data_IF_172005862392
#
_entry.id   IF_172005862392
#
_cell.length_a   1.000
_cell.length_b   1.000
_cell.length_c   1.000
_cell.angle_alpha   90.00
_cell.angle_beta   90.00
_cell.angle_gamma   90.00
#
_symmetry.space_group_name_H-M   'P 1'
#
loop_
_entity.id
_entity.type
_entity.pdbx_description
1 polymer ?
#
# COMPACT_ATOMS: atom_id res chain seq x y z
N UNK A 1 1.06 2.07 -50.52
CA UNK A 1 0.60 1.33 -49.26
C UNK A 1 0.37 2.50 -48.04
N UNK A 2 -0.50 3.06 -48.14
CA UNK A 2 -1.09 3.73 -47.38
C UNK A 2 -1.01 3.39 -45.99
N UNK A 3 -0.26 3.73 -44.97
CA UNK A 3 -0.53 3.49 -43.64
C UNK A 3 -1.30 4.63 -43.10
N UNK A 4 -2.35 3.99 -42.46
CA UNK A 4 -3.80 4.60 -41.96
C UNK A 4 -3.04 5.20 -40.27
N UNK A 5 -2.51 6.32 -40.61
CA UNK A 5 -2.88 6.78 -39.33
C UNK A 5 -4.50 6.98 -38.58
N UNK A 6 -4.45 5.57 -37.85
CA UNK A 6 -5.51 5.84 -36.91
C UNK A 6 -5.89 7.04 -36.00
N UNK A 7 -6.80 7.71 -36.36
CA UNK A 7 -6.72 9.13 -35.40
C UNK A 7 -7.30 8.65 -34.12
N UNK A 8 -6.62 9.41 -33.49
CA UNK A 8 -6.88 9.21 -31.58
C UNK A 8 -8.24 9.21 -31.72
N UNK A 9 -8.99 8.31 -31.10
CA UNK A 9 -10.72 8.46 -30.93
C UNK A 9 -10.60 9.12 -29.78
N UNK A 10 -11.57 10.27 -29.84
CA UNK A 10 -12.26 11.49 -28.93
C UNK A 10 -13.42 10.82 -28.64
N UNK A 11 -13.21 10.75 -26.77
CA UNK A 11 -14.25 10.32 -26.20
C UNK A 11 -14.61 11.01 -25.11
N UNK A 12 -16.09 11.49 -25.16
CA UNK A 12 -16.25 12.21 -23.71
C UNK A 12 -17.12 11.50 -22.75
N UNK A 13 -16.83 11.66 -21.34
CA UNK A 13 -17.08 11.49 -20.09
C UNK A 13 -16.91 12.31 -19.18
N UNK A 14 -17.78 11.99 -18.25
CA UNK A 14 -17.75 12.93 -17.05
C UNK A 14 -16.86 12.81 -16.25
N UNK A 15 -16.35 11.67 -15.96
CA UNK A 15 -15.06 11.58 -14.24
C UNK A 15 -14.13 10.33 -15.35
N UNK A 16 -13.03 11.25 -14.96
CA UNK A 16 -11.74 9.82 -15.19
C UNK A 16 -11.35 9.46 -14.15
N UNK A 17 -11.02 8.51 -14.29
CA UNK A 17 -10.28 7.74 -12.51
C UNK A 17 -8.50 7.11 -13.28
N UNK A 18 -7.74 7.63 -12.73
CA UNK A 18 -6.48 7.21 -13.59
C UNK A 18 -5.85 5.96 -12.39
N UNK A 19 -5.93 4.69 -12.85
CA UNK A 19 -5.57 3.46 -12.06
C UNK A 19 -6.71 2.69 -11.46
N UNK A 20 -6.73 1.89 -12.08
CA UNK A 20 -7.77 -0.33 -12.21
C UNK A 20 -7.05 -0.53 -10.76
N UNK A 21 -6.31 0.17 -10.04
CA UNK A 21 -6.11 -0.75 -8.57
C UNK A 21 -7.18 -0.28 -7.44
N UNK A 22 -7.40 -1.18 -6.34
CA UNK A 22 -8.02 -1.01 -5.18
C UNK A 22 -9.07 0.40 -5.10
N UNK A 23 -7.86 1.71 -5.13
CA UNK A 23 -8.77 3.29 -4.91
C UNK A 23 -9.40 3.04 -5.77
N UNK A 24 -8.67 3.07 -7.21
CA UNK A 24 -9.74 3.57 -8.35
C UNK A 24 -10.85 3.02 -8.39
N UNK A 25 -10.91 1.74 -8.07
CA UNK A 25 -11.75 0.83 -8.50
C UNK A 25 -13.28 1.41 -7.56
N UNK A 26 -12.77 1.53 -6.44
CA UNK A 26 -13.65 1.69 -5.18
C UNK A 26 -14.49 3.15 -5.67
N UNK A 27 -13.35 4.28 -6.06
CA UNK A 27 -13.80 5.65 -6.16
C UNK A 27 -15.05 5.63 -7.76
N UNK A 28 -14.49 4.80 -8.52
CA UNK A 28 -15.65 4.73 -10.02
C UNK A 28 -16.40 3.93 -9.27
N UNK A 29 -16.47 3.01 -8.40
CA UNK A 29 -18.21 2.08 -7.80
C UNK A 29 -18.35 3.23 -7.04
N UNK A 30 -17.90 4.04 -6.19
CA UNK A 30 -18.72 4.62 -5.01
C UNK A 30 -19.48 6.51 -6.08
N UNK A 31 -18.91 6.61 -7.11
CA UNK A 31 -19.43 7.67 -8.14
C UNK A 31 -20.54 7.33 -8.71
N UNK A 32 -20.56 5.60 -9.04
CA UNK A 32 -21.73 5.51 -9.85
C UNK A 32 -22.81 4.95 -8.96
N UNK A 33 -22.41 4.24 -7.20
CA UNK A 33 -23.40 4.07 -6.49
C UNK A 33 -24.40 5.92 -6.02
N UNK A 34 -23.77 6.58 -6.31
CA UNK A 34 -24.72 8.17 -6.14
C UNK A 34 -25.17 8.20 -7.02
N UNK A 35 -24.88 8.19 -8.35
CA UNK A 35 -25.23 8.55 -9.48
C UNK A 35 -25.02 7.47 -11.04
N UNK A 36 -26.33 6.59 -10.91
CA UNK A 36 -25.94 5.34 -12.18
C UNK A 36 -25.30 5.63 -13.18
N UNK A 37 -26.50 6.74 -13.78
CA UNK A 37 -26.22 7.30 -15.23
C UNK A 37 -25.21 8.47 -15.26
N UNK A 38 -23.90 8.20 -14.22
CA UNK A 38 -22.38 9.31 -14.54
C UNK A 38 -21.75 8.03 -15.20
N UNK A 39 -21.20 8.78 -16.32
CA UNK A 39 -20.59 8.26 -17.14
C UNK A 39 -18.94 8.49 -17.00
N UNK A 40 -18.46 7.31 -15.73
CA UNK A 40 -16.95 6.85 -15.35
C UNK A 40 -16.41 6.22 -15.92
N UNK A 41 -15.09 6.05 -16.98
CA UNK A 41 -14.12 5.98 -17.12
C UNK A 41 -12.88 5.41 -16.06
N UNK A 42 -12.58 4.22 -16.13
CA UNK A 42 -11.16 3.76 -15.43
C UNK A 42 -10.03 3.84 -16.21
N UNK A 43 -9.51 4.11 -16.36
CA UNK A 43 -7.88 4.12 -17.20
C UNK A 43 -6.79 2.96 -16.40
N UNK A 44 -6.56 2.42 -16.40
CA UNK A 44 -5.68 0.94 -15.93
C UNK A 44 -4.65 0.55 -16.94
N UNK A 45 -3.09 1.27 -16.70
CA UNK A 45 -2.05 1.18 -17.74
C UNK A 45 -1.76 -0.57 -17.82
N UNK A 46 -1.48 -1.72 -17.19
CA UNK A 46 -1.46 -2.52 -17.55
C UNK A 46 -2.58 -3.54 -18.01
N UNK A 47 -2.25 -5.10 -18.45
CA UNK A 47 -2.90 -5.88 -18.74
C UNK A 47 -4.35 -5.89 -17.64
N UNK A 48 -4.42 -5.68 -16.45
CA UNK A 48 -5.05 -6.29 -15.47
C UNK A 48 -5.11 -5.51 -14.39
N UNK A 49 -5.95 -5.20 -13.61
CA UNK A 49 -6.99 -4.40 -12.66
C UNK A 49 -5.74 -5.11 -11.52
N UNK A 50 -5.86 -4.40 -10.21
CA UNK A 50 -5.50 -4.86 -8.57
C UNK A 50 -4.40 -4.23 -8.38
N UNK A 51 -3.39 -3.31 -9.38
CA UNK A 51 -2.51 -2.37 -8.90
C UNK A 51 -1.33 -2.75 -8.08
N UNK A 52 -1.63 -2.89 -6.63
CA UNK A 52 0.00 -3.09 -5.65
C UNK A 52 -0.70 -4.82 -5.40
N UNK A 53 -2.10 -5.26 -5.35
CA UNK A 53 -2.47 -6.69 -5.68
C UNK A 53 -1.92 -7.75 -6.28
N UNK A 54 -1.83 -8.50 -6.71
CA UNK A 54 -1.28 -9.55 -7.86
C UNK A 54 -1.99 -11.20 -6.68
N UNK A 55 -2.61 -11.51 -7.23
CA UNK A 55 -3.10 -13.36 -7.52
C UNK A 55 -2.57 -13.91 -8.40
N UNK A 56 -1.27 -15.21 -7.89
CA UNK A 56 -1.26 -16.43 -9.04
C UNK A 56 -1.89 -17.41 -8.88
N UNK A 57 -1.65 -18.66 -9.75
CA UNK A 57 -2.34 -19.62 -9.36
C UNK A 57 -1.20 -20.51 -9.29
N UNK A 58 -0.22 -20.75 -8.59
CA UNK A 58 0.94 -21.71 -8.39
C UNK A 58 0.35 -23.21 -7.97
N UNK A 59 1.68 -24.05 -8.16
CA UNK A 59 1.56 -25.36 -8.31
C UNK A 59 1.86 -25.85 -6.29
N UNK A 60 0.64 -26.23 -6.12
CA UNK A 60 1.04 -26.83 -4.44
C UNK A 60 0.83 -28.25 -4.49
N UNK A 61 1.16 -29.03 -3.16
CA UNK A 61 0.83 -30.18 -2.94
C UNK A 61 -0.06 -31.08 -3.54
N UNK A 62 -1.43 -29.81 -3.19
CA UNK A 62 -3.35 -30.44 -3.56
C UNK A 62 -3.64 -29.96 -5.18
N UNK A 63 -2.24 -29.34 -5.64
CA UNK A 63 -3.02 -29.12 -7.42
C UNK A 63 -2.36 -27.73 -7.37
N UNK A 64 -3.21 -26.74 -7.86
CA UNK A 64 -3.47 -25.45 -8.33
C UNK A 64 -3.78 -24.35 -6.72
N UNK A 65 -3.32 -23.86 -6.60
CA UNK A 65 -3.57 -22.83 -5.19
C UNK A 65 -3.27 -21.61 -5.35
N UNK A 66 -4.08 -20.51 -4.94
CA UNK A 66 -3.78 -18.90 -5.21
C UNK A 66 -2.85 -18.53 -4.20
N UNK A 67 -2.13 -17.43 -4.88
CA UNK A 67 -1.15 -17.14 -3.68
C UNK A 67 -1.13 -15.64 -4.41
N UNK A 68 -1.05 -14.35 -3.41
CA UNK A 68 -0.50 -13.62 -3.57
C UNK A 68 0.78 -12.92 -3.30
N UNK A 69 0.95 -12.73 -4.73
CA UNK A 69 2.64 -11.77 -4.68
C UNK A 69 2.63 -10.21 -4.95
N UNK A 70 1.21 -9.55 -4.13
CA UNK A 70 1.13 -8.71 -3.87
C UNK A 70 1.03 -8.17 -2.31
N UNK A 71 0.12 -7.29 -1.84
CA UNK A 71 -0.45 -7.12 -0.46
C UNK A 71 -1.64 -8.14 -0.41
N UNK A 72 -1.55 -8.76 0.68
CA UNK A 72 -2.13 -10.37 1.14
C UNK A 72 -2.86 -10.04 2.48
N UNK A 73 -2.84 -8.90 3.56
CA UNK A 73 -3.26 -9.50 4.77
C UNK A 73 -4.26 -8.07 4.57
N UNK A 74 -5.52 -8.80 5.66
CA UNK A 74 -6.11 -7.31 6.14
C UNK A 74 -6.84 -7.89 7.53
N UNK A 75 -6.82 -7.17 8.40
CA UNK A 75 -7.38 -7.14 9.58
C UNK A 75 -8.32 -6.38 10.44
N UNK A 76 -9.06 -7.08 10.94
CA UNK A 76 -10.86 -6.90 11.74
C UNK A 76 -10.65 -5.08 12.12
N UNK A 77 -9.57 -4.49 12.35
CA UNK A 77 -9.88 -2.92 12.45
C UNK A 77 -9.73 -2.18 11.02
N UNK A 78 -9.72 -2.76 9.97
CA UNK A 78 -9.65 -2.03 8.75
C UNK A 78 -11.01 -2.15 8.03
N UNK A 79 -11.76 -1.43 8.57
CA UNK A 79 -13.20 -1.51 8.50
C UNK A 79 -13.71 -1.63 6.82
N UNK A 80 -13.00 -0.37 6.44
CA UNK A 80 -13.14 -0.60 4.41
C UNK A 80 -13.20 -1.23 4.07
N UNK A 81 -11.95 -1.73 4.08
CA UNK A 81 -11.47 -3.33 3.34
C UNK A 81 -12.63 -4.43 3.81
N UNK A 82 -12.67 -4.59 5.46
CA UNK A 82 -13.75 -5.45 5.50
C UNK A 82 -15.09 -5.35 5.14
N UNK A 83 -15.76 -4.67 5.02
CA UNK A 83 -16.97 -3.71 4.86
C UNK A 83 -17.16 -4.64 3.08
N UNK A 84 -15.96 -3.99 2.45
CA UNK A 84 -15.73 -4.41 1.04
C UNK A 84 -16.05 -5.53 1.15
N UNK A 85 -14.84 -6.70 1.18
CA UNK A 85 -14.86 -8.56 1.59
C UNK A 85 -16.12 -8.63 1.80
N UNK A 86 -17.30 -7.96 2.76
CA UNK A 86 -18.57 -8.54 2.80
C UNK A 86 -19.45 -8.42 1.35
N UNK A 87 -19.68 -7.25 1.30
CA UNK A 87 -20.40 -6.30 0.35
C UNK A 87 -20.25 -7.78 -1.00
N UNK A 88 -18.56 -8.15 -1.38
CA UNK A 88 -18.61 -9.06 -2.45
C UNK A 88 -18.81 -10.38 -2.07
N UNK A 89 -19.16 -10.49 -1.37
CA UNK A 89 -19.37 -11.96 -0.61
C UNK A 89 -17.81 -13.33 -0.50
N UNK A 90 -16.66 -12.07 0.11
CA UNK A 90 -15.76 -12.84 -0.06
C UNK A 90 -15.40 -13.39 1.43
N UNK A 91 -14.69 -14.34 1.30
CA UNK A 91 -14.31 -15.29 3.00
C UNK A 91 -12.91 -14.55 3.07
N UNK A 92 -12.80 -14.72 4.45
CA UNK A 92 -11.44 -14.51 5.23
C UNK A 92 -11.22 -15.75 6.29
N UNK A 93 -10.06 -16.03 5.75
CA UNK A 93 -9.02 -16.53 7.48
C UNK A 93 -8.00 -16.86 7.87
N UNK A 94 -7.90 -17.17 8.87
CA UNK A 94 -7.09 -16.52 10.05
C UNK A 94 -5.41 -16.77 9.40
N UNK A 95 -4.63 -15.58 9.61
CA UNK A 95 -3.34 -15.86 9.49
C UNK A 95 -2.53 -17.29 10.46
N UNK A 96 -2.24 -18.23 9.07
CA UNK A 96 -1.14 -19.18 10.09
C UNK A 96 -0.55 -19.07 11.05
N UNK A 97 -0.68 -19.23 12.56
CA UNK A 97 -0.10 -18.90 13.52
C UNK A 97 0.22 -20.13 14.69
N UNK A 98 -0.16 -21.04 14.44
CA UNK A 98 0.06 -22.18 15.42
C UNK A 98 1.73 -22.84 15.01
N UNK A 99 1.85 -22.67 16.28
CA UNK A 99 3.50 -23.47 16.68
C UNK A 99 4.47 -22.45 17.23
N UNK A 100 5.63 -22.73 17.09
CA UNK A 100 6.62 -21.88 17.04
C UNK A 100 7.37 -20.34 16.13
N UNK A 101 7.16 -19.25 16.58
CA UNK A 101 7.38 -18.35 15.64
C UNK A 101 9.36 -18.61 15.95
N UNK A 102 10.06 -18.29 14.55
CA UNK A 102 11.88 -18.94 14.68
C UNK A 102 12.32 -17.35 14.30
N UNK A 103 13.24 -17.07 15.28
CA UNK A 103 14.17 -15.85 14.68
C UNK A 103 15.32 -16.35 14.55
N UNK A 104 15.60 -15.69 13.28
CA UNK A 104 16.94 -15.82 12.81
C UNK A 104 17.55 -14.29 12.15
N UNK A 105 18.48 -13.83 12.41
CA UNK A 105 18.90 -12.56 12.21
C UNK A 105 20.10 -12.64 11.05
N UNK A 106 20.19 -13.94 10.43
CA UNK A 106 21.04 -14.12 9.23
C UNK A 106 22.56 -14.03 9.31
N UNK A 107 23.03 -15.11 8.41
CA UNK A 107 25.01 -15.27 8.98
C UNK A 107 24.81 -16.68 9.61
N UNK A 108 25.95 -17.37 8.90
CA UNK A 108 25.91 -18.58 8.75
C UNK A 108 25.90 -18.93 10.48
N UNK A 109 26.51 -17.96 11.10
CA UNK A 109 26.86 -18.24 12.92
C UNK A 109 26.09 -17.74 13.68
N UNK A 110 24.97 -17.49 13.33
CA UNK A 110 23.90 -16.90 14.56
C UNK A 110 22.66 -17.76 14.73
N UNK A 111 23.09 -17.92 15.89
CA UNK A 111 21.90 -18.72 16.35
C UNK A 111 20.32 -18.59 16.19
N UNK A 112 19.89 -19.87 15.90
CA UNK A 112 18.47 -19.68 15.56
C UNK A 112 17.62 -19.61 17.35
N UNK A 113 16.84 -18.95 17.66
CA UNK A 113 15.99 -19.12 18.24
C UNK A 113 13.87 -19.15 18.51
N UNK A 114 13.52 -19.55 19.76
CA UNK A 114 12.54 -20.16 18.70
C UNK A 114 11.49 -19.79 20.13
N UNK A 115 9.99 -19.22 19.71
CA UNK A 115 9.44 -18.56 20.49
C UNK A 115 7.97 -18.48 20.49
N UNK A 116 6.96 -18.14 21.60
CA UNK A 116 5.83 -18.15 21.38
C UNK A 116 4.41 -16.66 21.06
N UNK A 117 5.60 -15.88 21.92
CA UNK A 117 4.89 -14.66 22.19
C UNK A 117 5.00 -13.53 21.14
N UNK A 118 4.18 -12.53 21.07
CA UNK A 118 4.48 -11.69 20.39
C UNK A 118 5.82 -11.15 19.68
N UNK A 119 6.49 -11.17 21.15
CA UNK A 119 7.91 -10.34 20.79
C UNK A 119 8.96 -11.38 20.81
N UNK A 120 10.44 -11.58 20.48
CA UNK A 120 11.26 -12.40 20.62
C UNK A 120 12.25 -12.67 21.82
N UNK A 121 12.35 -13.53 22.42
CA UNK A 121 13.08 -14.06 23.61
C UNK A 121 13.98 -13.03 24.08
N UNK A 122 14.12 -12.11 24.64
CA UNK A 122 15.22 -11.49 25.34
C UNK A 122 15.67 -11.62 26.10
N UNK A 123 17.11 -11.61 26.45
CA UNK A 123 17.71 -11.16 28.04
C UNK A 123 17.12 -10.00 28.84
N UNK A 124 17.10 -10.10 30.03
CA UNK A 124 16.18 -9.30 30.91
C UNK A 124 16.02 -7.92 30.77
N UNK A 125 17.86 -7.11 30.41
CA UNK A 125 18.13 -6.48 30.31
C UNK A 125 17.79 -5.77 29.00
N UNK A 126 18.34 -6.67 27.73
CA UNK A 126 17.31 -6.52 26.09
C UNK A 126 16.37 -5.92 26.17
N UNK A 127 15.39 -7.18 27.05
CA UNK A 127 13.56 -6.67 27.22
C UNK A 127 13.29 -5.05 27.78
N UNK A 128 14.22 -5.04 29.06
CA UNK A 128 14.16 -3.45 28.89
C UNK A 128 13.77 -2.28 28.55
N UNK A 129 15.45 -2.66 27.60
CA UNK A 129 15.60 -1.56 26.38
C UNK A 129 14.26 -1.45 25.42
N UNK A 130 13.98 -3.18 25.13
CA UNK A 130 12.74 -3.03 23.70
C UNK A 130 11.07 -2.39 24.73
N UNK A 131 11.46 -2.56 25.90
CA UNK A 131 9.90 -2.01 26.02
C UNK A 131 9.96 -0.78 26.78
N UNK A 132 11.15 -0.25 26.96
CA UNK A 132 11.17 1.38 27.18
C UNK A 132 11.11 2.13 25.98
N UNK A 133 11.70 1.70 24.73
CA UNK A 133 11.72 1.87 23.25
C UNK A 133 10.14 2.10 22.99
N UNK A 134 9.69 1.22 22.69
CA UNK A 134 8.32 0.67 22.18
C UNK A 134 7.50 1.89 23.46
N UNK A 135 7.64 1.74 24.42
CA UNK A 135 7.01 3.34 25.13
C UNK A 135 6.41 4.33 24.87
N UNK A 136 7.99 4.38 24.82
CA UNK A 136 8.12 5.75 23.87
C UNK A 136 7.47 6.19 22.62
N UNK A 137 7.56 5.20 22.06
CA UNK A 137 7.11 5.39 20.53
C UNK A 137 5.36 5.49 20.40
N UNK A 138 5.41 4.13 21.18
CA UNK A 138 3.88 4.47 21.64
C UNK A 138 2.74 5.80 22.18
N UNK A 139 3.82 5.87 22.90
CA UNK A 139 3.38 7.22 23.54
C UNK A 139 3.23 9.11 22.80
N UNK A 140 4.41 8.42 21.70
CA UNK A 140 4.43 9.59 20.43
C UNK A 140 3.35 9.43 19.20
N UNK A 141 3.05 8.34 18.86
CA UNK A 141 2.27 7.77 17.89
C UNK A 141 0.65 8.07 18.41
N UNK A 142 0.58 8.62 19.82
CA UNK A 142 -1.05 8.95 20.39
C UNK A 142 -1.31 10.41 19.81
N UNK A 143 0.31 11.20 20.10
CA UNK A 143 -0.06 12.44 19.68
C UNK A 143 0.27 12.80 18.03
N UNK A 144 0.30 11.88 17.17
CA UNK A 144 0.56 12.26 15.81
C UNK A 144 -1.25 12.87 15.25
N UNK A 145 -1.25 13.80 15.09
CA UNK A 145 -2.39 14.12 13.67
C UNK A 145 -2.39 13.40 12.70
N UNK A 146 -3.29 12.27 12.53
CA UNK A 146 -3.43 11.71 11.52
C UNK A 146 -3.81 12.34 9.80
N UNK A 147 -4.64 13.48 9.85
CA UNK A 147 -5.22 14.12 9.33
C UNK A 147 -4.49 15.30 8.54
N UNK A 148 -3.54 16.06 9.34
CA UNK A 148 -2.82 16.97 8.85
C UNK A 148 -1.20 16.29 9.81
N UNK A 149 -0.16 15.80 9.51
CA UNK A 149 0.61 15.63 10.57
C UNK A 149 1.81 16.34 11.03
N UNK A 150 1.57 17.93 9.94
CA UNK A 150 2.26 19.01 10.53
C UNK A 150 1.75 19.50 11.82
N UNK A 151 0.44 19.46 12.05
CA UNK A 151 -0.04 20.10 13.04
C UNK A 151 0.18 18.96 14.31
N UNK A 152 1.07 17.84 14.69
CA UNK A 152 1.55 17.42 15.40
C UNK A 152 2.14 17.86 16.67
N UNK A 153 2.72 17.46 17.56
CA UNK A 153 3.34 18.43 18.70
C UNK A 153 4.74 18.36 18.30
N UNK A 154 5.55 19.43 18.14
CA UNK A 154 7.45 18.82 17.32
C UNK A 154 7.02 18.75 16.10
N UNK A 155 6.36 18.69 15.22
CA UNK A 155 6.35 17.68 13.96
C UNK A 155 7.72 18.21 13.58
N UNK A 156 8.05 19.86 12.69
CA UNK A 156 9.00 20.22 12.59
C UNK A 156 10.06 19.51 13.13
N UNK A 157 10.60 19.32 13.90
CA UNK A 157 11.25 17.95 15.37
C UNK A 157 11.56 16.94 14.94
N UNK A 158 10.19 16.36 14.78
CA UNK A 158 10.47 14.49 14.34
C UNK A 158 10.95 14.76 13.21
N UNK A 159 9.92 15.26 12.15
CA UNK A 159 10.66 15.14 10.91
C UNK A 159 11.92 15.28 10.30
N UNK A 160 12.93 16.78 11.01
CA UNK A 160 13.80 17.37 10.89
C UNK A 160 14.86 16.07 11.23
N UNK A 161 14.19 15.20 12.20
CA UNK A 161 15.49 13.78 12.15
C UNK A 161 14.81 12.21 11.24
N UNK A 162 16.01 11.53 11.09
CA UNK A 162 15.40 9.79 10.89
C UNK A 162 15.12 9.20 11.75
N UNK A 163 14.07 7.79 11.50
CA UNK A 163 13.97 6.89 12.35
C UNK A 163 15.35 6.35 12.75
N UNK A 164 16.41 6.24 12.00
CA UNK A 164 18.41 5.81 12.20
C UNK A 164 17.96 6.82 13.63
N UNK A 165 18.34 7.62 13.36
CA UNK A 165 18.84 8.64 14.69
C UNK A 165 18.01 9.04 16.09
N UNK A 166 16.86 9.06 15.91
CA UNK A 166 16.05 8.64 16.97
C UNK A 166 16.51 7.16 18.04
N UNK A 167 16.60 5.92 16.85
CA UNK A 167 17.11 4.82 17.77
C UNK A 167 18.48 4.78 18.41
N UNK A 168 19.45 5.76 17.43
CA UNK A 168 20.67 6.04 18.24
C UNK A 168 20.91 7.01 19.49
N UNK A 169 19.58 7.66 19.85
CA UNK A 169 20.24 7.89 20.70
C UNK A 169 18.80 7.28 22.13
N UNK A 170 18.00 6.63 21.90
CA UNK A 170 16.99 5.89 22.93
C UNK A 170 17.33 4.62 22.95
N UNK A 171 18.23 3.75 22.24
CA UNK A 171 18.68 2.33 21.92
C UNK A 171 19.82 1.83 22.29
N UNK A 172 19.99 1.33 23.39
CA UNK A 172 21.55 0.90 24.15
C UNK A 172 21.79 -0.50 23.49
N UNK A 173 21.02 -1.38 22.98
CA UNK A 173 20.91 -2.65 23.08
C UNK A 173 21.23 -2.84 21.71
N UNK A 174 23.00 -3.39 20.91
CA UNK A 174 23.20 -3.58 19.59
C UNK A 174 21.96 -4.71 19.12
N UNK A 175 21.18 -5.68 19.83
CA UNK A 175 20.23 -6.64 19.66
C UNK A 175 19.19 -6.03 19.17
N UNK A 176 18.82 -4.81 20.00
CA UNK A 176 17.44 -4.29 19.58
C UNK A 176 17.74 -3.63 18.10
N UNK A 177 18.79 -2.59 18.01
CA UNK A 177 19.38 -1.90 17.03
C UNK A 177 19.12 -2.66 15.99
N UNK A 178 19.47 -3.91 15.90
CA UNK A 178 19.34 -4.76 14.69
C UNK A 178 18.21 -5.27 14.07
N UNK A 179 17.07 -6.01 15.05
CA UNK A 179 15.69 -6.16 14.97
C UNK A 179 15.11 -4.82 14.55
N UNK A 180 14.84 -3.85 15.15
CA UNK A 180 14.38 -2.66 14.30
C UNK A 180 14.90 -2.03 13.05
N UNK A 181 16.06 -1.79 12.47
CA UNK A 181 16.35 -2.36 11.34
C UNK A 181 15.76 -3.61 10.29
N UNK A 182 15.55 -4.17 10.99
CA UNK A 182 15.06 -5.27 9.99
C UNK A 182 13.69 -5.42 10.18
N UNK A 183 12.80 -4.59 11.36
CA UNK A 183 11.73 -4.52 11.06
C UNK A 183 11.50 -3.09 9.74
N UNK A 184 12.07 -2.52 10.08
CA UNK A 184 12.42 -1.22 8.91
C UNK A 184 12.18 -1.40 7.25
N UNK A 185 13.11 -2.58 6.68
CA UNK A 185 13.76 -3.14 6.29
C UNK A 185 12.03 -3.61 5.71
N UNK A 186 11.45 -4.56 6.55
CA UNK A 186 10.45 -5.80 5.69
C UNK A 186 9.38 -5.14 5.58
N UNK A 187 9.10 -4.09 6.38
CA UNK A 187 7.58 -3.04 6.17
C UNK A 187 7.77 -2.11 5.58
N UNK A 188 8.49 -1.63 5.43
CA UNK A 188 8.80 -0.16 4.40
C UNK A 188 9.44 -0.05 3.31
N UNK A 189 10.66 -1.71 3.30
CA UNK A 189 11.99 -1.84 2.14
C UNK A 189 12.73 -0.27 2.01
N UNK A 190 12.74 -0.30 3.19
CA UNK A 190 13.63 1.17 3.62
C UNK A 190 14.63 1.02 4.61
N UNK A 191 15.55 1.64 5.02
CA UNK A 191 16.91 1.30 6.03
C UNK A 191 16.23 3.12 6.75
N UNK A 192 16.66 2.24 8.54
CA UNK A 192 16.10 3.40 9.36
C UNK A 192 16.74 5.01 9.13
N UNK A 193 17.74 4.71 8.38
CA UNK A 193 17.94 6.30 7.96
C UNK A 193 17.82 7.12 7.10
N UNK A 194 16.90 6.45 5.83
CA UNK A 194 16.09 6.89 4.84
C UNK A 194 14.62 7.56 5.16
N UNK A 195 14.00 7.04 6.36
CA UNK A 195 13.05 7.21 6.79
C UNK A 195 12.28 8.52 8.03
N UNK A 196 12.12 9.54 7.54
CA UNK A 196 11.33 10.69 8.71
C UNK A 196 11.18 10.01 9.52
N UNK A 197 11.60 10.42 11.50
CA UNK A 197 10.84 10.13 12.14
C UNK A 197 9.10 10.24 12.45
N UNK A 198 8.79 11.30 12.07
CA UNK A 198 7.46 11.78 11.98
C UNK A 198 6.91 11.04 11.17
N UNK A 199 7.01 10.42 9.52
CA UNK A 199 6.78 9.58 9.08
C UNK A 199 6.61 8.74 9.49
N UNK A 200 7.53 7.74 10.22
CA UNK A 200 7.39 6.75 11.13
C UNK A 200 5.94 6.66 12.21
N UNK A 201 6.14 7.95 12.36
CA UNK A 201 4.79 7.70 13.96
C UNK A 201 3.58 7.97 13.45
N UNK A 202 3.40 8.42 12.03
CA UNK A 202 2.25 8.71 11.60
C UNK A 202 1.90 7.61 10.88
N UNK A 203 2.80 6.78 10.20
CA UNK A 203 2.48 5.64 9.65
C UNK A 203 1.82 4.26 10.45
N UNK A 204 2.84 4.74 11.77
CA UNK A 204 2.35 3.31 12.93
C UNK A 204 0.96 3.94 13.47
N UNK A 205 0.95 4.60 14.03
CA UNK A 205 -0.55 5.76 14.33
C UNK A 205 -1.51 5.63 14.01
N UNK A 206 -1.55 5.43 12.18
CA UNK A 206 -2.46 5.20 11.19
C UNK A 206 -2.85 4.13 11.59
N UNK A 207 -1.94 3.07 12.02
CA UNK A 207 -2.46 1.27 11.74
C UNK A 207 -2.50 1.26 13.51
N UNK A 208 -2.72 2.03 13.79
CA UNK A 208 -3.31 2.27 15.81
C UNK A 208 -2.16 1.87 16.58
N UNK A 209 -0.86 1.88 16.52
CA UNK A 209 0.59 1.56 17.06
C UNK A 209 1.14 0.64 16.32
N UNK A 210 2.67 0.87 17.01
CA UNK A 210 3.40 0.18 16.11
C UNK A 210 4.00 -1.36 16.39
N UNK A 211 3.02 -2.13 17.69
CA UNK A 211 2.67 -3.88 17.66
C UNK A 211 1.68 -4.08 16.55
N UNK A 212 0.23 -3.48 16.55
CA UNK A 212 -0.54 -3.46 15.16
C UNK A 212 -0.17 -3.49 14.16
N UNK A 213 0.72 -2.66 13.88
CA UNK A 213 1.47 -2.88 12.38
C UNK A 213 2.09 -4.00 12.36
N UNK A 214 2.49 -4.69 12.86
CA UNK A 214 3.73 -5.80 13.33
C UNK A 214 2.84 -7.15 13.24
N UNK A 215 1.92 -7.19 13.89
CA UNK A 215 1.54 -8.34 14.68
C UNK A 215 0.30 -9.39 13.62
N UNK A 216 -0.33 -10.64 14.47
CA UNK A 216 -1.01 -11.25 13.49
C UNK A 216 -2.18 -11.44 14.38
N UNK A 217 -1.87 -10.42 15.85
CA UNK A 217 -2.96 -10.76 16.82
C UNK A 217 -4.18 -10.31 16.56
N UNK A 218 -5.51 -10.47 17.11
CA UNK A 218 -6.33 -9.79 16.61
C UNK A 218 -6.58 -8.44 16.92
N UNK A 219 -6.96 -7.54 15.36
CA UNK A 219 -6.91 -5.99 15.03
C UNK A 219 -5.84 -5.98 14.93
N UNK A 220 -4.63 -6.69 14.53
CA UNK A 220 -3.86 -6.19 13.86
C UNK A 220 -3.84 -6.68 12.73
N UNK A 221 -2.93 -5.77 11.68
CA UNK A 221 -2.36 -5.61 9.89
C UNK A 221 -2.01 -6.86 9.45
N UNK A 222 -1.70 -7.85 10.21
CA UNK A 222 -1.53 -9.57 9.60
C UNK A 222 -2.55 -10.67 9.98
N UNK A 223 -3.51 -9.90 10.62
CA UNK A 223 -4.45 -11.17 11.16
C UNK A 223 -4.93 -11.84 9.93
N UNK A 224 -5.48 -11.96 9.45
CA UNK A 224 -6.50 -12.39 7.93
C UNK A 224 -5.90 -12.17 6.76
N UNK A 225 -5.83 -13.50 6.03
CA UNK A 225 -6.09 -13.69 4.33
C UNK A 225 -7.32 -13.58 4.04
N UNK A 226 -7.02 -13.48 2.37
CA UNK A 226 -8.74 -13.60 1.96
C UNK A 226 -8.22 -14.90 1.16
N UNK A 227 -9.32 -15.61 1.12
CA UNK A 227 -9.88 -16.81 0.11
C UNK A 227 -9.65 -17.19 -0.96
N UNK A 228 -8.88 -17.69 -1.81
CA UNK A 228 -8.51 -17.39 -3.38
C UNK A 228 -8.06 -16.11 -3.56
N UNK A 229 -7.19 -15.64 -2.60
CA UNK A 229 -6.24 -13.79 -2.87
C UNK A 229 -7.11 -12.83 -2.78
N UNK A 230 -5.82 -11.78 -2.58
CA UNK A 230 -7.01 -10.38 -2.73
C UNK A 230 -7.00 -9.79 -4.06
N UNK A 231 -6.21 -10.45 -5.16
CA UNK A 231 -6.71 -9.16 -6.23
C UNK A 231 -7.99 -9.18 -6.49
N UNK A 232 -8.75 -10.28 -6.09
CA UNK A 232 -10.29 -10.64 -6.01
C UNK A 232 -10.98 -9.08 -5.89
N UNK A 233 -11.00 -8.38 -4.93
CA UNK A 233 -11.16 -6.94 -4.59
C UNK A 233 -11.73 -6.45 -5.92
N UNK A 234 -10.02 -6.18 -6.65
CA UNK A 234 -10.10 -5.46 -7.53
C UNK A 234 -11.40 -5.96 -8.93
N UNK A 235 -10.88 -7.20 -8.67
CA UNK A 235 -11.54 -8.07 -10.19
C UNK A 235 -13.08 -8.00 -9.61
N UNK A 236 -14.05 -7.67 -8.27
CA UNK A 236 -15.31 -8.16 -8.46
C UNK A 236 -15.66 -6.90 -8.20
N UNK A 237 -14.70 -5.83 -7.95
CA UNK A 237 -15.53 -4.21 -8.38
C UNK A 237 -15.22 -3.87 -9.99
N UNK A 238 -14.26 -4.42 -10.30
CA UNK A 238 -14.39 -4.55 -11.89
C UNK A 238 -15.20 -5.16 -12.60
N UNK A 239 -15.80 -5.96 -12.24
CA UNK A 239 -16.87 -6.72 -12.83
C UNK A 239 -17.93 -6.06 -12.62
N UNK A 240 -18.69 -5.53 -11.42
CA UNK A 240 -20.19 -4.85 -10.91
C UNK A 240 -19.57 -3.36 -11.58
N UNK A 241 -18.25 -2.77 -12.34
CA UNK A 241 -18.57 -1.78 -12.94
C UNK A 241 -18.71 -1.67 -14.59
N UNK A 242 -18.12 -3.05 -15.02
CA UNK A 242 -18.94 -3.18 -16.52
C UNK A 242 -17.44 -3.04 -17.11
N UNK A 243 -17.25 -4.09 -18.01
CA UNK A 243 -16.08 -3.22 -18.96
C UNK A 243 -15.81 -2.82 -19.62
N UNK A 244 -17.26 -1.83 -20.33
CA UNK A 244 -17.06 -0.75 -21.02
C UNK A 244 -16.85 0.32 -19.68
N UNK A 245 -16.75 -0.04 -18.45
CA UNK A 245 -16.12 1.47 -17.73
C UNK A 245 -14.41 1.23 -17.23
N UNK A 246 -13.77 -0.02 -17.79
CA UNK A 246 -12.92 -0.24 -17.42
C UNK A 246 -11.62 -0.65 -18.59
N UNK A 247 -10.88 0.38 -18.79
CA UNK A 247 -10.10 -0.30 -19.96
C UNK A 247 -8.77 -0.23 -19.56
N UNK A 248 -7.92 -1.83 -20.11
CA UNK A 248 -6.78 -1.97 -19.73
C UNK A 248 -6.18 -1.41 -21.14
N UNK A 249 -4.58 -1.60 -20.51
CA UNK A 249 -3.54 -1.20 -21.07
C UNK A 249 -3.42 0.30 -21.85
N UNK A 250 -4.24 0.92 -21.17
CA UNK A 250 -4.85 2.55 -21.31
C UNK A 250 -3.60 3.45 -20.30
N UNK A 251 -2.17 3.04 -20.39
CA UNK A 251 -1.82 4.47 -19.85
C UNK A 251 -1.63 5.74 -20.01
N UNK A 252 -2.35 6.21 -19.10
CA UNK A 252 -2.40 7.91 -19.34
C UNK A 252 -0.84 8.60 -18.93
N UNK A 253 -0.73 9.37 -20.21
CA UNK A 253 0.59 9.73 -20.50
C UNK A 253 0.53 11.57 -20.37
N UNK A 254 -0.86 12.21 -20.56
CA UNK A 254 -1.04 13.58 -20.25
C UNK A 254 -2.53 13.99 -19.39
N UNK A 255 -2.22 15.29 -18.53
CA UNK A 255 -3.93 15.60 -18.43
C UNK A 255 -3.59 16.90 -19.08
N UNK A 256 -4.42 17.39 -19.63
CA UNK A 256 -4.57 19.50 -19.97
C UNK A 256 -6.00 19.52 -18.90
N UNK A 257 -5.72 20.34 -18.13
CA UNK A 257 -7.12 21.29 -17.58
C UNK A 257 -7.50 22.30 -18.18
N UNK A 258 -8.51 22.93 -18.85
CA UNK A 258 -8.95 24.27 -19.05
C UNK A 258 -9.88 24.80 -17.92
N UNK A 259 -10.77 25.73 -18.26
CA UNK A 259 -11.34 26.03 -17.01
C UNK A 259 -12.65 25.35 -17.03
N UNK A 260 -13.18 24.73 -18.79
CA UNK A 260 -14.07 24.24 -18.73
C UNK A 260 -14.54 22.65 -19.02
N UNK A 261 -13.32 21.96 -18.78
CA UNK A 261 -13.01 20.22 -19.28
C UNK A 261 -11.08 20.35 -18.84
N UNK A 262 -11.38 18.58 -18.96
CA UNK A 262 -10.01 17.71 -18.87
C UNK A 262 -10.07 16.84 -19.88
N UNK A 263 -8.61 17.59 -20.57
CA UNK A 263 -8.34 16.18 -21.55
C UNK A 263 -7.36 15.24 -20.83
N UNK A 264 -7.85 14.03 -20.98
CA UNK A 264 -6.81 12.77 -20.45
C UNK A 264 -6.37 12.07 -21.39
N UNK A 265 -5.06 12.18 -21.96
CA UNK A 265 -4.50 11.76 -22.92
C UNK A 265 -4.08 10.10 -22.73
N UNK A 266 -3.68 9.06 -23.52
CA UNK A 266 -3.40 7.75 -23.84
C UNK A 266 -2.45 7.73 -24.98
N UNK A 267 -1.69 6.11 -25.06
CA UNK A 267 -1.02 6.49 -26.45
C UNK A 267 -2.03 6.52 -27.41
N UNK A 268 -3.55 6.11 -27.53
CA UNK A 268 -4.03 5.71 -28.38
C UNK A 268 -5.33 6.68 -28.45
N UNK A 269 -5.56 6.97 -27.46
CA UNK A 269 -6.62 8.08 -27.42
C UNK A 269 -6.94 9.48 -26.48
N UNK A 270 -7.71 10.17 -26.91
CA UNK A 270 -7.77 11.18 -25.92
C UNK A 270 -9.19 11.37 -25.25
N UNK A 271 -9.65 11.47 -23.70
CA UNK A 271 -10.80 11.54 -23.36
C UNK A 271 -11.00 12.88 -22.58
N UNK A 272 -11.95 13.33 -22.85
CA UNK A 272 -12.82 14.57 -22.37
C UNK A 272 -13.81 14.38 -21.37
N UNK A 273 -13.43 14.94 -20.53
CA UNK A 273 -14.50 14.75 -18.98
C UNK A 273 -14.01 16.62 -18.27
N UNK A 274 -15.04 15.76 -17.57
CA UNK A 274 -15.53 16.99 -16.40
C UNK A 274 -14.54 17.11 -14.85
N UNK A 275 -14.10 16.00 -14.46
CA UNK A 275 -13.25 15.56 -13.48
C UNK A 275 -12.06 14.55 -13.54
N UNK A 276 -10.97 14.52 -13.15
CA UNK A 276 -10.05 13.62 -12.98
C UNK A 276 -9.74 13.39 -11.77
N UNK A 277 -9.63 12.19 -11.16
CA UNK A 277 -9.16 11.39 -10.17
C UNK A 277 -7.73 10.13 -10.46
N UNK A 278 -6.70 10.95 -9.82
CA UNK A 278 -5.53 10.36 -9.99
C UNK A 278 -5.82 9.43 -8.65
N UNK A 279 -5.32 8.08 -9.05
CA UNK A 279 -4.71 7.05 -7.90
C UNK A 279 -4.08 6.16 -8.06
N UNK A 280 -3.11 6.42 -8.65
CA UNK A 280 -1.48 5.53 -8.95
C UNK A 280 -0.77 6.88 -7.84
N UNK A 281 0.45 5.88 -7.28
CA UNK A 281 1.25 6.09 -6.07
C UNK A 281 1.82 7.75 -6.66
N UNK A 282 2.60 8.31 -5.65
CA UNK A 282 2.84 10.02 -6.49
C UNK A 282 4.15 9.79 -7.12
N UNK A 283 5.10 8.61 -7.22
CA UNK A 283 6.25 8.69 -8.39
C UNK A 283 5.60 8.39 -9.59
N UNK A 284 4.80 7.68 -9.55
CA UNK A 284 3.96 7.20 -10.99
C UNK A 284 3.10 8.56 -11.43
N UNK A 285 2.20 8.94 -10.60
CA UNK A 285 1.26 10.23 -11.03
C UNK A 285 2.44 11.64 -11.66
N UNK A 286 3.99 11.36 -10.75
CA UNK A 286 4.85 12.61 -11.20
C UNK A 286 5.40 11.99 -12.63
N UNK A 287 4.81 11.04 -13.59
CA UNK A 287 5.46 10.76 -14.64
C UNK A 287 4.34 11.58 -15.79
N UNK A 288 3.29 11.55 -15.18
CA UNK A 288 2.22 11.97 -16.51
C UNK A 288 2.75 13.66 -16.85
N UNK A 289 2.27 13.95 -18.11
CA UNK A 289 2.53 15.39 -18.25
C UNK A 289 1.04 16.60 -17.59
N UNK A 290 1.21 17.20 -17.31
CA UNK A 290 0.48 18.20 -16.44
C UNK A 290 0.55 19.47 -17.57
N UNK A 291 -0.44 19.83 -18.06
CA UNK A 291 -0.91 21.13 -18.66
C UNK A 291 -2.48 21.97 -17.76
N UNK A 292 -2.32 23.30 -17.24
CA UNK A 292 -0.82 23.96 -16.66
C UNK A 292 -0.07 22.58 -15.30
N UNK A 293 0.99 22.91 -15.05
CA UNK A 293 1.78 22.29 -14.94
C UNK A 293 1.43 22.74 -13.62
N UNK A 294 1.21 21.29 -12.64
CA UNK A 294 1.28 21.51 -11.43
C UNK A 294 1.75 22.26 -10.47
N UNK A 295 0.89 23.35 -9.54
CA UNK A 295 1.90 23.52 -8.17
C UNK A 295 2.82 23.11 -7.82
N UNK A 296 4.08 24.09 -7.52
CA UNK A 296 4.97 23.45 -7.26
C UNK A 296 5.32 22.35 -6.20
N UNK A 297 5.08 22.87 -4.75
CA UNK A 297 4.44 22.07 -3.89
C UNK A 297 4.79 20.52 -4.26
N UNK A 298 3.45 20.42 -4.96
CA UNK A 298 2.62 19.12 -5.51
C UNK A 298 3.95 18.13 -6.44
N UNK A 299 4.45 19.31 -6.85
CA UNK A 299 5.60 18.90 -7.99
C UNK A 299 6.26 17.95 -7.08
N UNK A 300 7.31 18.92 -6.05
CA UNK A 300 8.11 18.64 -5.10
C UNK A 300 7.79 17.35 -4.08
N UNK A 301 6.42 17.62 -3.74
CA UNK A 301 6.17 15.98 -3.19
C UNK A 301 6.35 15.04 -3.85
N UNK A 302 5.82 14.93 -5.37
CA UNK A 302 5.87 13.77 -5.91
C UNK A 302 7.56 13.41 -6.36
N UNK A 303 8.41 14.19 -6.74
CA UNK A 303 9.85 13.89 -5.99
C UNK A 303 10.60 13.28 -4.54
N UNK A 304 9.74 14.30 -3.92
CA UNK A 304 10.55 13.71 -2.52
C UNK A 304 10.15 12.48 -1.70
N UNK A 305 9.15 11.60 -2.18
CA UNK A 305 8.02 10.75 -2.15
C UNK A 305 8.93 9.00 -3.01
N UNK A 306 10.15 8.99 -2.08
CA UNK A 306 10.34 7.70 -2.73
C UNK A 306 9.62 6.17 -2.26
N UNK A 307 10.16 5.12 -3.04
CA UNK A 307 9.18 3.93 -2.80
C UNK A 307 10.15 2.94 -2.18
N UNK A 308 9.86 2.15 -1.12
CA UNK A 308 10.55 1.05 -0.87
C UNK A 308 10.90 0.08 -1.82
N UNK A 309 12.17 -0.86 -1.57
CA UNK A 309 12.15 -1.93 -2.43
C UNK A 309 12.17 -3.34 -1.67
N UNK A 310 11.43 -3.88 -2.48
CA UNK A 310 10.93 -5.23 -1.65
C UNK A 310 10.57 -6.89 -2.73
N UNK A 311 11.35 -7.80 -2.26
CA UNK A 311 10.91 -9.27 -3.06
C UNK A 311 10.30 -9.73 -2.68
N UNK A 312 8.68 -10.02 -3.12
CA UNK A 312 8.12 -11.60 -2.43
C UNK A 312 8.64 -13.04 -2.75
N UNK A 313 8.62 -13.80 -2.20
CA UNK A 313 8.95 -15.12 -2.87
C UNK A 313 8.29 -15.94 -2.12
N UNK A 314 7.76 -17.01 -2.95
CA UNK A 314 6.62 -18.21 -2.44
C UNK A 314 7.50 -19.78 -2.76
N UNK A 315 7.80 -20.55 -1.52
CA UNK A 315 8.59 -21.50 -1.75
C UNK A 315 7.34 -22.64 -1.26
N UNK A 316 7.15 -23.58 -2.76
CA UNK A 316 5.63 -24.36 -1.55
C UNK A 316 6.79 -25.84 -1.80
N UNK A 317 6.20 -26.54 -1.04
CA UNK A 317 7.12 -27.86 -1.05
C UNK A 317 5.89 -28.96 -0.68
N UNK A 318 6.30 -30.07 -0.80
CA UNK A 318 5.37 -30.97 -0.83
C UNK A 318 5.13 -31.91 0.19
N UNK A 319 3.69 -32.10 0.51
CA UNK A 319 3.37 -32.69 2.02
C UNK A 319 3.54 -33.74 2.60
#
# INVERSE_FOLDING_TARGET
MHEEQQGAVCEVCEVVVVGGGLSGLCAARRLKERNEKLRVLVLEAKGRVGGRTLTLSLPASNGLDCWDLGGQWVGRSQTHVMDLIQELGLEVYPQFTKGKKVHHLGGADTKISTYTSSIPSFSPLVLLDFVQFLWRLERLCKSVCLEDPMKTPDALQLDSMTLQSYMDKHIWSAQIMKELKLCSRSVFGMEPSQLSFLYFLMYSAAAGGVMRLLETTPGSAQEFKVKGGTQQLSERVAEQLGKENVRLGSAVTAIWQSEDNVEVKTDTSTITCKAVIVTCPPHMAAQIEYQPALPLERRRLAQCMPVGHMTKFIITYPT
#
